data_IF_624535847449
#
_entry.id   IF_624535847449
#
_cell.length_a   1.000
_cell.length_b   1.000
_cell.length_c   1.000
_cell.angle_alpha   90.00
_cell.angle_beta   90.00
_cell.angle_gamma   90.00
#
_symmetry.space_group_name_H-M   'P 1'
#
loop_
_entity.id
_entity.type
_entity.pdbx_description
1 polymer ?
#
# COMPACT_ATOMS: atom_id res chain seq x y z
N UNK A 1 1.00 2.07 12.27
CA UNK A 1 0.86 0.69 12.85
C UNK A 1 0.86 -0.68 12.13
N UNK A 2 0.87 -0.86 10.81
CA UNK A 2 1.30 -2.15 10.43
C UNK A 2 3.06 -2.28 10.28
N UNK A 3 3.50 -0.91 10.72
CA UNK A 3 5.12 -1.34 11.33
C UNK A 3 5.27 -1.92 12.47
N UNK A 4 4.34 -2.16 13.82
CA UNK A 4 3.95 -2.97 15.19
C UNK A 4 4.66 -4.71 14.50
N UNK A 5 4.50 -4.65 13.49
CA UNK A 5 5.03 -6.54 13.04
C UNK A 5 6.40 -6.75 13.04
N UNK A 6 6.97 -5.48 12.79
CA UNK A 6 9.02 -5.56 12.38
C UNK A 6 9.14 -5.71 13.29
N UNK A 7 10.19 -7.02 13.94
CA UNK A 7 11.09 -7.00 14.94
C UNK A 7 11.84 -6.15 15.54
N UNK A 8 11.69 -5.35 16.51
CA UNK A 8 12.38 -3.85 16.70
C UNK A 8 13.91 -4.70 17.27
N UNK A 9 14.91 -3.88 16.90
CA UNK A 9 16.07 -4.39 17.49
C UNK A 9 15.79 -3.77 18.94
N UNK A 10 16.82 -4.66 19.83
CA UNK A 10 16.97 -5.14 21.16
C UNK A 10 17.57 -3.22 21.97
N UNK A 11 18.02 -1.89 21.33
CA UNK A 11 18.16 -1.08 21.78
C UNK A 11 17.37 0.01 21.59
N UNK A 12 16.18 -0.35 22.35
CA UNK A 12 14.62 0.23 22.84
C UNK A 12 14.52 1.05 24.15
N UNK A 13 15.22 2.48 24.28
CA UNK A 13 14.91 3.41 25.70
C UNK A 13 13.57 3.64 25.69
N UNK A 14 12.49 3.35 25.31
CA UNK A 14 11.35 3.18 25.28
C UNK A 14 10.62 2.39 24.96
N UNK A 15 9.35 2.09 25.69
CA UNK A 15 8.44 0.66 25.64
C UNK A 15 7.52 0.23 24.19
N UNK A 16 8.13 0.92 23.13
CA UNK A 16 7.44 0.70 22.11
C UNK A 16 9.03 0.40 21.31
N UNK A 17 8.51 -0.58 20.27
CA UNK A 17 9.12 -1.13 19.18
C UNK A 17 9.10 -0.55 17.91
N UNK A 18 10.43 0.04 17.70
CA UNK A 18 10.42 1.12 16.08
C UNK A 18 10.07 -0.11 15.16
N UNK A 19 10.28 0.39 13.95
CA UNK A 19 10.28 -0.70 12.35
C UNK A 19 11.89 -0.03 11.94
N UNK A 20 13.09 -0.06 12.45
CA UNK A 20 14.56 0.34 12.05
C UNK A 20 14.83 -0.01 10.74
N UNK A 21 14.83 -1.11 10.82
CA UNK A 21 15.08 -1.88 9.74
C UNK A 21 14.83 -1.06 8.27
N UNK A 22 13.27 -0.83 8.51
CA UNK A 22 12.05 -0.50 7.24
C UNK A 22 12.56 0.82 7.24
N UNK A 23 12.81 1.36 8.01
CA UNK A 23 13.04 3.17 8.12
C UNK A 23 14.77 3.11 7.56
N UNK A 24 15.60 2.66 8.24
CA UNK A 24 17.11 3.10 7.61
C UNK A 24 17.17 2.59 6.24
N UNK A 25 16.49 1.47 5.52
CA UNK A 25 16.12 1.14 4.09
C UNK A 25 15.61 1.85 3.41
N UNK A 26 14.57 2.87 3.36
CA UNK A 26 13.72 3.72 2.80
C UNK A 26 14.54 5.24 3.26
N UNK A 27 15.44 5.35 4.55
CA UNK A 27 16.69 5.96 3.80
C UNK A 27 17.80 6.30 3.43
N UNK A 28 18.27 4.76 3.00
CA UNK A 28 19.29 4.58 2.42
C UNK A 28 19.16 4.35 0.65
N UNK A 29 17.86 5.06 -0.26
CA UNK A 29 17.21 5.20 -1.01
C UNK A 29 17.95 6.44 -1.73
N UNK A 30 17.99 7.63 -0.66
CA UNK A 30 18.82 8.58 -0.88
C UNK A 30 20.37 8.81 -0.97
N UNK A 31 20.88 7.12 -0.75
CA UNK A 31 22.36 7.64 -1.15
C UNK A 31 22.45 6.88 -2.45
N UNK A 32 21.25 6.11 -3.12
CA UNK A 32 21.16 5.25 -4.16
C UNK A 32 21.08 6.30 -5.01
N UNK A 33 20.12 7.35 -4.50
CA UNK A 33 19.55 8.34 -6.12
C UNK A 33 20.82 9.32 -5.83
N UNK A 34 21.61 9.45 -4.75
CA UNK A 34 22.51 10.57 -4.91
C UNK A 34 24.05 9.87 -5.82
N UNK A 35 24.33 8.62 -5.71
CA UNK A 35 25.34 8.04 -6.44
C UNK A 35 24.48 7.98 -7.96
N UNK A 36 23.19 7.56 -8.45
CA UNK A 36 22.69 8.28 -9.72
C UNK A 36 23.13 9.39 -10.17
N UNK A 37 22.35 10.27 -9.66
CA UNK A 37 22.74 12.00 -9.56
C UNK A 37 24.24 12.26 -10.14
N UNK A 38 25.09 11.75 -9.23
CA UNK A 38 27.03 11.73 -9.25
C UNK A 38 26.94 11.38 -10.31
N UNK A 39 26.84 10.23 -11.33
CA UNK A 39 27.46 9.54 -12.17
C UNK A 39 26.66 10.15 -13.81
N UNK A 40 25.58 10.64 -13.45
CA UNK A 40 24.98 11.45 -14.53
C UNK A 40 25.28 13.09 -14.62
N UNK A 41 25.61 13.59 -13.68
CA UNK A 41 26.77 14.55 -13.37
C UNK A 41 28.23 14.38 -14.60
N UNK A 42 28.48 12.98 -13.79
CA UNK A 42 30.11 12.84 -14.47
C UNK A 42 30.48 12.91 -15.25
N UNK A 43 28.61 12.27 -16.33
CA UNK A 43 28.78 12.26 -17.85
C UNK A 43 28.49 13.06 -18.76
N UNK A 44 27.65 14.19 -17.96
CA UNK A 44 27.65 15.75 -18.94
C UNK A 44 28.67 16.18 -19.06
N UNK A 45 28.20 16.66 -20.52
CA UNK A 45 29.33 17.36 -21.32
C UNK A 45 30.55 16.41 -21.42
N UNK A 46 30.68 15.18 -21.90
CA UNK A 46 31.90 14.42 -21.88
C UNK A 46 32.50 14.37 -23.12
N UNK A 47 33.82 14.99 -23.86
CA UNK A 47 34.32 15.16 -24.65
C UNK A 47 34.17 13.55 -25.80
N UNK A 48 34.93 13.69 -26.89
CA UNK A 48 34.68 12.19 -27.78
C UNK A 48 36.11 11.53 -27.18
N UNK A 49 36.78 11.76 -26.66
CA UNK A 49 38.06 11.03 -26.45
C UNK A 49 38.84 11.48 -24.95
N UNK A 50 39.25 10.59 -24.61
CA UNK A 50 40.40 10.70 -23.26
C UNK A 50 39.27 11.40 -22.04
N UNK A 51 38.30 10.23 -21.60
CA UNK A 51 37.34 11.00 -20.59
C UNK A 51 37.56 10.22 -19.38
N UNK A 52 38.83 10.77 -18.81
CA UNK A 52 39.13 10.29 -17.39
C UNK A 52 38.56 10.69 -16.29
N UNK A 53 37.18 11.67 -16.39
CA UNK A 53 35.99 11.62 -15.30
C UNK A 53 35.29 10.32 -15.42
N UNK A 54 35.25 9.59 -16.05
CA UNK A 54 34.48 8.24 -16.13
C UNK A 54 35.41 7.21 -14.63
N UNK A 55 36.20 7.64 -14.22
CA UNK A 55 37.16 6.88 -13.45
C UNK A 55 36.23 7.03 -11.90
N UNK A 56 35.68 8.35 -11.93
CA UNK A 56 34.22 8.46 -10.80
C UNK A 56 33.38 7.05 -11.00
N UNK A 57 33.14 6.39 -11.73
CA UNK A 57 32.10 5.60 -12.15
C UNK A 57 31.96 4.26 -11.06
N UNK A 58 33.39 3.80 -10.54
CA UNK A 58 33.64 3.10 -10.10
C UNK A 58 32.91 2.56 -8.37
N UNK A 59 33.74 3.91 -7.62
CA UNK A 59 33.46 4.15 -5.96
C UNK A 59 32.04 4.44 -6.12
N UNK A 60 31.10 5.10 -7.12
CA UNK A 60 29.50 5.47 -6.90
C UNK A 60 28.87 4.34 -7.59
N UNK A 61 29.62 3.33 -8.20
CA UNK A 61 28.64 1.99 -8.48
C UNK A 61 28.76 1.33 -7.45
N UNK A 62 30.07 0.83 -6.88
CA UNK A 62 29.95 0.01 -6.50
C UNK A 62 29.34 -0.04 -4.63
N UNK A 63 29.65 1.51 -4.10
CA UNK A 63 28.67 1.96 -3.12
C UNK A 63 27.79 1.59 -3.46
N UNK A 64 26.75 2.03 -4.12
CA UNK A 64 25.17 2.05 -4.63
C UNK A 64 24.75 0.51 -4.46
N UNK A 65 25.55 -0.47 -5.53
CA UNK A 65 25.69 -2.07 -5.58
C UNK A 65 26.01 -2.67 -3.96
N UNK A 66 26.65 -2.20 -3.06
CA UNK A 66 26.84 -3.03 -1.50
C UNK A 66 25.44 -2.28 -0.96
N UNK A 67 25.08 -0.86 -0.65
CA UNK A 67 24.13 -0.48 -0.19
C UNK A 67 23.10 -1.48 -0.23
N UNK A 68 22.61 -1.81 -1.69
CA UNK A 68 21.27 -2.29 -2.58
C UNK A 68 21.49 -4.03 -1.44
N UNK A 69 22.78 -4.27 -2.04
CA UNK A 69 22.93 -5.70 -1.34
C UNK A 69 22.72 -5.85 0.00
N UNK A 70 23.17 -5.04 0.67
CA UNK A 70 22.80 -5.03 1.99
C UNK A 70 21.26 -4.94 2.26
N UNK A 71 20.29 -3.99 1.95
CA UNK A 71 19.10 -3.33 2.12
C UNK A 71 18.79 -4.71 1.49
N UNK A 72 18.56 -5.67 0.71
CA UNK A 72 18.06 -6.70 0.38
C UNK A 72 17.87 -8.13 1.54
N UNK A 73 19.02 -8.06 1.96
CA UNK A 73 19.63 -9.39 2.85
C UNK A 73 18.88 -8.59 4.19
N UNK A 74 18.63 -7.82 4.34
CA UNK A 74 18.23 -7.03 5.97
C UNK A 74 16.57 -7.13 5.50
N UNK A 75 16.00 -6.96 4.63
CA UNK A 75 14.25 -7.46 3.75
C UNK A 75 14.25 -8.70 4.05
N UNK A 76 14.64 -9.37 3.70
CA UNK A 76 14.56 -10.78 3.55
C UNK A 76 14.74 -11.29 4.62
N UNK A 77 15.72 -11.00 5.44
CA UNK A 77 15.31 -11.67 7.29
C UNK A 77 13.86 -11.16 7.75
N UNK A 78 13.59 -9.45 7.49
CA UNK A 78 12.09 -9.10 7.69
C UNK A 78 11.01 -9.93 7.14
N UNK A 79 10.92 -9.49 6.19
CA UNK A 79 10.02 -10.81 5.43
C UNK A 79 9.66 -12.44 6.30
N UNK A 80 10.91 -12.52 6.21
CA UNK A 80 10.84 -14.09 6.48
C UNK A 80 9.72 -14.45 7.82
N UNK A 81 10.46 -13.17 8.78
CA UNK A 81 9.88 -13.11 10.53
C UNK A 81 8.61 -12.17 10.38
N UNK A 82 8.17 -11.97 9.52
CA UNK A 82 7.01 -10.93 9.65
C UNK A 82 6.02 -11.61 9.92
N UNK A 83 5.10 -10.87 10.35
CA UNK A 83 3.66 -11.55 11.21
C UNK A 83 2.30 -10.52 11.00
N UNK A 84 1.52 -11.47 10.54
CA UNK A 84 0.21 -10.49 10.30
C UNK A 84 -0.89 -10.96 11.11
N UNK A 85 -1.64 -9.55 11.78
CA UNK A 85 -2.65 -9.53 12.67
C UNK A 85 -3.84 -9.53 11.63
N UNK A 86 -4.62 -10.51 11.20
CA UNK A 86 -5.36 -10.31 10.21
C UNK A 86 -6.95 -9.66 11.02
N UNK A 87 -7.34 -10.24 12.25
CA UNK A 87 -7.90 -9.26 12.73
C UNK A 87 -8.02 -7.72 12.98
N UNK A 88 -6.77 -7.23 13.46
CA UNK A 88 -6.34 -5.62 14.23
C UNK A 88 -6.34 -5.18 12.38
N UNK A 89 -5.83 -5.84 11.08
CA UNK A 89 -5.94 -5.71 10.03
C UNK A 89 -7.54 -5.11 9.13
N UNK A 90 -8.30 -6.03 9.67
CA UNK A 90 -9.97 -5.44 8.73
C UNK A 90 -10.59 -4.97 10.09
N UNK A 91 -10.37 -4.82 11.48
CA UNK A 91 -10.89 -3.74 12.30
C UNK A 91 -10.61 -1.89 11.64
N UNK A 92 -9.26 -2.22 11.35
CA UNK A 92 -8.60 -0.74 11.17
C UNK A 92 -9.01 -1.05 9.52
N UNK A 93 -9.50 -1.61 8.71
CA UNK A 93 -10.40 -1.35 7.14
C UNK A 93 -11.56 -0.70 7.42
N UNK A 94 -11.74 -1.69 8.38
CA UNK A 94 -13.71 -1.51 8.45
C UNK A 94 -14.11 -0.01 9.03
N UNK A 95 -12.93 0.72 10.04
CA UNK A 95 -13.14 1.92 10.87
C UNK A 95 -12.29 2.92 9.55
N UNK A 96 -11.48 2.66 8.52
CA UNK A 96 -11.00 3.64 7.93
C UNK A 96 -12.06 3.99 6.93
N UNK A 97 -13.35 3.66 6.56
CA UNK A 97 -14.46 3.87 5.81
C UNK A 97 -13.18 3.19 4.56
N UNK A 98 -12.76 2.51 4.27
CA UNK A 98 -12.00 2.28 2.74
C UNK A 98 -13.38 1.46 1.92
N UNK A 99 -14.21 1.39 2.07
CA UNK A 99 -15.86 0.41 1.47
C UNK A 99 -16.30 1.67 1.23
N UNK A 100 -16.52 3.11 1.20
CA UNK A 100 -17.01 4.46 0.90
C UNK A 100 -17.24 4.45 -0.62
N UNK A 101 -15.79 3.83 -1.35
CA UNK A 101 -15.59 4.35 -3.01
C UNK A 101 -16.59 3.23 -3.30
N UNK A 102 -16.74 2.00 -2.82
CA UNK A 102 -17.60 0.81 -3.05
C UNK A 102 -19.18 1.09 -2.66
N UNK A 103 -19.56 2.22 -2.01
CA UNK A 103 -20.70 2.56 -1.89
C UNK A 103 -21.32 3.75 -2.76
N UNK A 104 -20.52 4.81 -3.13
CA UNK A 104 -20.54 5.16 -4.13
C UNK A 104 -20.62 4.87 -5.87
N UNK A 105 -19.95 3.73 -5.73
CA UNK A 105 -19.98 2.75 -7.14
C UNK A 105 -21.21 2.13 -7.06
N UNK A 106 -21.78 1.83 -5.97
CA UNK A 106 -23.62 1.43 -5.59
C UNK A 106 -24.29 2.07 -6.43
N UNK A 107 -24.66 3.40 -5.69
CA UNK A 107 -25.71 4.60 -6.33
C UNK A 107 -25.36 4.74 -7.34
N UNK A 108 -24.38 4.82 -7.87
CA UNK A 108 -23.58 5.10 -9.84
C UNK A 108 -24.79 3.87 -10.05
N UNK A 109 -24.19 2.68 -10.35
CA UNK A 109 -25.24 1.66 -10.77
C UNK A 109 -26.39 1.38 -10.45
N UNK A 110 -27.03 2.40 -9.68
CA UNK A 110 -28.71 2.37 -9.32
C UNK A 110 -28.84 4.07 -10.08
N UNK A 111 -27.59 4.31 -10.87
CA UNK A 111 -28.16 5.65 -11.77
C UNK A 111 -27.84 6.68 -11.23
N UNK A 112 -27.47 7.07 -9.88
CA UNK A 112 -27.00 8.23 -9.56
C UNK A 112 -26.18 8.79 -10.20
N UNK A 113 -25.70 9.95 -11.07
CA UNK A 113 -23.95 10.61 -11.37
C UNK A 113 -23.26 10.52 -9.79
N UNK A 114 -22.28 10.23 -10.27
CA UNK A 114 -21.03 9.74 -9.80
C UNK A 114 -20.73 10.81 -8.47
N UNK A 115 -20.94 12.74 -8.73
CA UNK A 115 -20.57 13.78 -7.97
C UNK A 115 -21.39 13.68 -6.73
N UNK A 116 -23.38 13.67 -7.19
CA UNK A 116 -23.73 13.24 -6.21
C UNK A 116 -23.83 12.04 -5.22
N UNK A 117 -23.22 10.64 -5.82
CA UNK A 117 -23.20 9.53 -5.23
C UNK A 117 -22.19 10.29 -4.21
N UNK A 118 -21.17 10.59 -4.52
CA UNK A 118 -19.95 10.70 -3.77
C UNK A 118 -20.40 12.28 -2.73
N UNK A 119 -20.64 12.98 -2.89
CA UNK A 119 -21.86 13.86 -1.84
C UNK A 119 -22.39 12.86 -1.02
N UNK A 120 -23.54 12.33 -1.28
CA UNK A 120 -24.12 11.00 -0.37
C UNK A 120 -23.51 10.24 0.31
N UNK A 121 -22.42 9.84 0.15
CA UNK A 121 -21.52 8.96 0.63
C UNK A 121 -20.83 9.69 1.46
N UNK A 122 -20.05 11.09 1.38
CA UNK A 122 -19.75 11.75 2.13
C UNK A 122 -20.47 12.04 3.79
N UNK A 123 -21.76 12.22 3.39
CA UNK A 123 -22.75 12.54 4.29
C UNK A 123 -23.04 11.59 5.42
N UNK A 124 -23.22 10.18 4.51
CA UNK A 124 -22.52 8.80 5.51
C UNK A 124 -21.48 8.86 6.42
N UNK A 125 -20.55 8.73 5.68
CA UNK A 125 -19.35 8.97 6.87
C UNK A 125 -19.28 9.94 7.83
N UNK A 126 -19.76 11.60 7.38
CA UNK A 126 -19.56 12.04 8.33
C UNK A 126 -20.78 11.72 9.54
N UNK A 127 -21.87 11.14 9.12
CA UNK A 127 -22.74 10.38 10.13
C UNK A 127 -22.14 9.63 11.36
N UNK A 128 -21.18 8.42 10.52
CA UNK A 128 -20.48 7.60 11.15
C UNK A 128 -20.14 7.81 11.99
N UNK A 129 -18.68 8.67 11.60
CA UNK A 129 -17.73 9.79 12.54
C UNK A 129 -18.81 10.19 14.03
N UNK A 130 -19.55 10.67 13.36
CA UNK A 130 -20.20 11.17 14.85
C UNK A 130 -20.93 10.32 15.43
N UNK A 131 -21.18 9.35 14.92
CA UNK A 131 -21.82 7.81 16.10
C UNK A 131 -20.71 6.87 16.33
N UNK A 132 -19.74 7.27 16.19
CA UNK A 132 -18.37 6.23 16.32
C UNK A 132 -18.03 4.59 15.96
N UNK A 133 -18.76 4.50 15.09
CA UNK A 133 -19.58 3.28 13.90
C UNK A 133 -19.00 3.78 12.84
N UNK A 134 -18.88 2.17 11.95
CA UNK A 134 -18.60 1.90 10.77
C UNK A 134 -19.72 2.34 9.30
N UNK A 135 -19.70 2.06 8.38
CA UNK A 135 -20.47 1.64 7.33
C UNK A 135 -21.62 1.05 7.91
N UNK A 136 -20.79 -0.28 7.66
CA UNK A 136 -21.68 -1.45 7.81
C UNK A 136 -22.31 -1.73 9.06
N UNK A 137 -22.44 -0.78 10.05
CA UNK A 137 -23.09 -0.90 11.26
C UNK A 137 -24.63 0.36 11.42
N UNK A 138 -24.45 0.70 9.72
CA UNK A 138 -25.88 1.93 9.70
C UNK A 138 -27.03 0.82 9.53
N UNK A 139 -27.79 1.43 9.94
CA UNK A 139 -29.39 0.77 9.95
C UNK A 139 -29.76 1.05 8.28
N UNK A 140 -30.62 0.16 7.20
CA UNK A 140 -31.27 0.36 6.61
C UNK A 140 -32.43 1.42 6.08
N UNK A 141 -32.71 1.99 7.26
CA UNK A 141 -33.68 3.44 7.46
C UNK A 141 -32.95 4.77 7.83
N UNK A 142 -31.31 4.76 7.92
CA UNK A 142 -30.33 5.96 7.99
C UNK A 142 -30.04 5.79 7.11
N UNK A 143 -29.56 4.60 5.91
CA UNK A 143 -29.36 5.22 4.66
C UNK A 143 -29.95 5.85 4.01
N UNK A 144 -31.11 5.19 4.08
CA UNK A 144 -32.64 6.13 3.31
C UNK A 144 -32.61 6.82 3.78
N UNK A 145 -32.66 7.83 5.16
CA UNK A 145 -33.00 8.96 5.33
C UNK A 145 -31.69 10.09 4.77
N UNK A 146 -30.71 9.78 4.06
CA UNK A 146 -29.72 10.09 3.55
C UNK A 146 -30.49 10.13 1.91
N UNK A 147 -30.23 9.25 1.59
CA UNK A 147 -31.29 8.59 -0.03
C UNK A 147 -31.85 7.59 0.09
N UNK A 148 -33.07 7.54 -0.46
CA UNK A 148 -34.38 6.88 -0.81
C UNK A 148 -33.69 5.80 -1.54
N UNK A 149 -32.60 5.51 -2.58
CA UNK A 149 -31.74 4.93 -3.78
C UNK A 149 -31.56 3.83 -2.65
N UNK A 150 -30.79 3.12 -1.66
CA UNK A 150 -30.58 2.56 -0.62
C UNK A 150 -31.49 1.24 -0.37
N UNK A 151 -31.08 0.36 -0.65
CA UNK A 151 -32.32 -0.56 -0.41
C UNK A 151 -31.10 -1.80 0.67
N UNK A 152 -31.44 -2.93 1.15
CA UNK A 152 -30.94 -4.17 1.33
C UNK A 152 -29.91 -4.43 1.02
N UNK A 153 -29.01 -4.49 -0.26
CA UNK A 153 -28.04 -4.87 -1.29
C UNK A 153 -26.93 -4.13 -0.60
N UNK A 154 -27.49 -2.94 -0.31
CA UNK A 154 -25.94 -2.03 0.05
C UNK A 154 -25.11 -2.94 1.21
N UNK A 155 -25.63 -3.72 2.06
CA UNK A 155 -24.74 -4.42 2.85
C UNK A 155 -23.67 -5.33 1.90
N UNK A 156 -24.19 -6.07 1.32
CA UNK A 156 -23.61 -6.99 0.34
C UNK A 156 -22.51 -6.43 -0.78
N UNK A 157 -22.78 -5.17 -1.10
CA UNK A 157 -21.90 -4.04 -1.68
C UNK A 157 -20.68 -3.61 -1.11
N UNK A 158 -21.16 -3.29 0.50
CA UNK A 158 -20.17 -2.51 0.94
C UNK A 158 -19.27 -3.49 1.77
N UNK A 159 -19.67 -4.81 1.88
CA UNK A 159 -18.90 -6.01 2.92
C UNK A 159 -17.39 -5.73 2.15
N UNK A 160 -16.45 -5.81 3.53
CA UNK A 160 -14.74 -5.50 2.93
C UNK A 160 -14.09 -6.98 2.29
N UNK A 161 -15.05 -8.27 2.17
CA UNK A 161 -14.98 -9.17 1.40
C UNK A 161 -15.30 -9.09 0.02
N UNK A 162 -15.91 -8.39 -0.51
CA UNK A 162 -17.06 -8.35 -1.50
C UNK A 162 -16.21 -7.00 -2.15
N UNK A 163 -15.66 -6.09 -1.44
CA UNK A 163 -14.88 -5.04 -2.20
C UNK A 163 -13.80 -5.54 -2.95
N UNK A 164 -13.23 -6.29 -2.09
CA UNK A 164 -11.79 -7.22 -2.35
C UNK A 164 -12.09 -7.96 -3.20
N UNK A 165 -12.46 -9.12 -3.50
CA UNK A 165 -12.95 -9.57 -4.05
C UNK A 165 -13.49 -9.44 -5.93
N UNK A 166 -14.44 -8.22 -5.62
CA UNK A 166 -14.19 -7.24 -7.23
C UNK A 166 -13.75 -6.55 -7.43
N UNK A 167 -11.99 -6.56 -7.32
CA UNK A 167 -11.20 -6.36 -7.56
C UNK A 167 -10.07 -7.37 -8.35
N UNK A 168 -10.98 -7.33 -9.80
CA UNK A 168 -10.25 -7.51 -10.64
C UNK A 168 -8.84 -7.37 -11.81
N UNK A 169 -8.97 -6.09 -11.72
CA UNK A 169 -7.81 -5.54 -12.75
C UNK A 169 -6.42 -6.38 -12.33
N UNK A 170 -5.43 -6.69 -13.32
CA UNK A 170 -3.91 -6.58 -12.93
C UNK A 170 -3.08 -6.15 -11.70
N UNK A 171 -2.88 -6.73 -10.92
CA UNK A 171 -2.72 -6.29 -9.24
C UNK A 171 -2.92 -5.82 -8.46
N UNK A 172 -4.15 -6.10 -8.42
CA UNK A 172 -5.49 -5.74 -7.48
C UNK A 172 -5.57 -6.70 -6.46
N UNK A 173 -5.90 -6.39 -5.38
CA UNK A 173 -5.71 -7.57 -4.26
C UNK A 173 -6.52 -8.80 -4.18
N UNK A 174 -7.39 -9.07 -5.39
CA UNK A 174 -8.70 -9.84 -5.40
C UNK A 174 -8.30 -11.31 -5.34
N UNK A 175 -8.92 -11.81 -4.73
CA UNK A 175 -8.21 -13.37 -4.35
C UNK A 175 -7.83 -14.27 -6.18
N UNK A 176 -8.17 -13.96 -6.87
CA UNK A 176 -8.47 -14.83 -8.44
C UNK A 176 -7.01 -13.99 -9.11
N UNK A 177 -6.84 -12.59 -9.13
CA UNK A 177 -5.92 -11.99 -9.72
C UNK A 177 -4.46 -12.23 -8.78
N UNK A 178 -4.96 -12.09 -7.20
CA UNK A 178 -3.56 -12.48 -6.23
C UNK A 178 -3.13 -14.01 -6.73
N UNK A 179 -3.86 -15.34 -7.12
CA UNK A 179 -3.45 -16.36 -7.34
C UNK A 179 -2.66 -16.42 -8.34
N UNK A 180 -3.33 -15.37 -9.44
CA UNK A 180 -2.50 -15.37 -11.01
C UNK A 180 -0.77 -15.31 -10.75
N UNK A 181 -1.19 -13.72 -9.92
CA UNK A 181 0.45 -12.90 -9.57
C UNK A 181 1.32 -14.06 -9.01
N UNK A 182 0.93 -14.49 -7.86
CA UNK A 182 1.87 -16.38 -7.07
C UNK A 182 2.59 -16.84 -7.73
N UNK A 183 1.62 -17.88 -8.97
CA UNK A 183 1.67 -18.48 -9.79
C UNK A 183 2.53 -18.07 -11.26
N UNK A 184 2.81 -16.93 -11.44
CA UNK A 184 3.61 -16.47 -12.44
C UNK A 184 5.19 -16.22 -11.80
N UNK A 185 4.64 -15.46 -10.56
CA UNK A 185 6.11 -15.18 -10.05
C UNK A 185 7.28 -16.70 -9.34
N UNK A 186 5.94 -17.80 -8.92
CA UNK A 186 6.25 -18.70 -8.54
C UNK A 186 7.38 -19.77 -9.77
N UNK A 187 6.74 -19.39 -11.15
CA UNK A 187 7.40 -19.85 -12.34
C UNK A 187 8.33 -19.29 -12.85
N UNK A 188 8.44 -17.88 -12.37
CA UNK A 188 9.79 -17.32 -12.64
C UNK A 188 11.24 -17.79 -11.79
N UNK A 189 10.79 -17.88 -10.25
CA UNK A 189 11.84 -18.05 -9.65
C UNK A 189 11.75 -19.75 -9.58
N UNK A 190 11.14 -20.54 -10.34
CA UNK A 190 12.12 -21.84 -10.84
C UNK A 190 12.82 -22.12 -11.87
N UNK A 191 12.88 -20.59 -12.41
CA UNK A 191 13.68 -21.00 -14.15
C UNK A 191 15.03 -20.28 -13.93
N UNK A 192 15.62 -19.52 -12.70
CA UNK A 192 16.11 -18.96 -12.84
C UNK A 192 16.89 -20.01 -11.61
#
# INVERSE_FOLDING_TARGET
EIAQCLVGSEMCIRDRKNPDIAELVRGKTGRVYGALMSLLTTMKGIPLAYNKDMQEDKELSFDAIDTVKGCVSLFKGMIATMRFNPKRMEDSAKHGFTNATDAADYLVKKGVPFRDAHGIVGQLVLTCIEKGIALDDLTLDEYKAISPVFEQDIYDAISLKTCVEKRLTLGAPGPDVMKQVIEKYEEYLLND
#
